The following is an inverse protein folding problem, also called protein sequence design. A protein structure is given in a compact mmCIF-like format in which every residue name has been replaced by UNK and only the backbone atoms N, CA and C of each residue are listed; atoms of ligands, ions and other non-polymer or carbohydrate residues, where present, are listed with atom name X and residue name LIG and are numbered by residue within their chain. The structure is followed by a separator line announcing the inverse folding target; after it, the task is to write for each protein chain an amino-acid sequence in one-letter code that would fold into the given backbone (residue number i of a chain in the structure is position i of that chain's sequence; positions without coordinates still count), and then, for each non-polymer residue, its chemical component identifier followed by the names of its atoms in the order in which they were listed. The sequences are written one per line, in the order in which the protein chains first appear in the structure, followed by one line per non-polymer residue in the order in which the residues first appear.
data_IF_159141736231
#
_entry.id   IF_159141736231
#
_cell.length_a   1.000
_cell.length_b   1.000
_cell.length_c   1.000
_cell.angle_alpha   90.00
_cell.angle_beta   90.00
_cell.angle_gamma   90.00
#
_symmetry.space_group_name_H-M   'P 1'
#
loop_
_entity.id
_entity.type
_entity.pdbx_description
1 polymer ?
#
# COMPACT_ATOMS: atom_id res chain seq x y z
N UNK A 1 14.39 13.23 4.11
CA UNK A 1 14.02 13.07 5.87
C UNK A 1 12.39 12.45 5.34
N UNK A 2 12.69 11.25 5.91
CA UNK A 2 11.55 9.84 5.75
C UNK A 2 10.47 10.83 6.88
N UNK A 3 9.61 11.23 6.37
CA UNK A 3 8.60 11.67 6.86
C UNK A 3 7.30 10.60 7.32
N UNK A 4 7.86 10.11 8.49
CA UNK A 4 7.20 8.54 8.78
C UNK A 4 5.67 9.28 8.93
N UNK A 5 4.96 8.92 8.02
CA UNK A 5 3.82 8.70 8.13
C UNK A 5 3.11 7.51 8.71
N UNK A 6 3.34 8.06 10.68
CA UNK A 6 3.25 7.24 11.87
C UNK A 6 2.58 5.92 11.38
N UNK A 7 2.78 4.68 12.06
CA UNK A 7 1.96 3.36 11.91
C UNK A 7 0.33 3.26 11.30
N UNK A 8 -0.20 4.09 11.90
CA UNK A 8 -1.58 4.56 11.44
C UNK A 8 -1.87 4.89 10.32
N UNK A 9 -1.36 5.58 10.22
CA UNK A 9 -1.54 6.22 8.42
C UNK A 9 -1.17 5.26 7.48
N UNK A 10 0.17 4.30 7.27
CA UNK A 10 0.60 3.76 6.16
C UNK A 10 -0.20 2.61 6.05
N UNK A 11 -1.02 2.07 7.73
CA UNK A 11 -1.76 0.71 7.46
C UNK A 11 -3.39 1.32 6.86
N UNK A 12 -3.74 3.08 7.58
CA UNK A 12 -4.85 3.15 6.88
C UNK A 12 -4.66 2.96 5.46
N UNK A 13 -3.96 3.95 4.85
CA UNK A 13 -3.71 3.96 3.04
C UNK A 13 -3.26 2.54 2.92
N UNK A 14 -2.81 1.63 3.13
CA UNK A 14 -3.22 0.07 3.45
C UNK A 14 -4.46 -0.68 2.80
N UNK A 15 -5.28 -0.42 4.15
CA UNK A 15 -6.63 -0.59 3.93
C UNK A 15 -7.44 -0.06 2.86
N UNK A 16 -7.44 1.41 2.55
CA UNK A 16 -7.74 1.97 1.34
C UNK A 16 -7.40 1.27 0.01
N UNK A 17 -6.11 1.13 -0.20
CA UNK A 17 -5.20 0.01 -1.50
C UNK A 17 -5.96 -1.13 -1.43
N UNK A 18 -6.48 -2.01 -0.32
CA UNK A 18 -6.56 -3.14 -0.29
C UNK A 18 -8.49 -3.14 -1.08
N UNK A 19 -8.86 -2.22 -0.44
CA UNK A 19 -10.23 -1.95 -0.69
C UNK A 19 -10.48 -1.74 -2.25
N UNK A 20 -9.67 -0.83 -3.23
CA UNK A 20 -9.53 -0.35 -4.68
C UNK A 20 -8.95 -1.65 -5.12
N UNK A 21 -10.00 -2.19 -6.37
CA UNK A 21 -9.42 -3.40 -7.05
C UNK A 21 -8.73 -2.67 -8.25
N UNK A 22 -9.02 -1.78 -8.91
CA UNK A 22 -8.49 -0.77 -10.20
C UNK A 22 -7.04 -0.40 -9.51
N UNK A 23 -6.89 -0.15 -8.68
CA UNK A 23 -4.85 0.25 -7.93
C UNK A 23 -4.22 -0.29 -8.77
N UNK A 24 -3.28 -0.05 -9.94
CA UNK A 24 -2.37 -0.63 -10.69
C UNK A 24 -1.46 -0.18 -10.03
N UNK A 25 -0.83 0.63 -9.62
CA UNK A 25 0.42 0.95 -9.32
C UNK A 25 0.38 2.33 -8.19
N UNK A 26 1.19 2.13 -7.06
CA UNK A 26 1.08 2.95 -5.88
C UNK A 26 2.59 3.30 -6.11
N UNK A 27 2.91 4.73 -6.25
CA UNK A 27 4.39 5.40 -5.77
C UNK A 27 4.79 5.55 -4.56
N UNK A 28 4.26 5.43 -3.54
CA UNK A 28 3.73 5.74 -2.15
C UNK A 28 5.25 5.29 -1.38
N UNK A 29 6.30 5.50 -0.83
CA UNK A 29 7.13 4.87 -0.35
C UNK A 29 6.72 4.40 0.69
N UNK A 30 6.09 3.40 1.42
CA UNK A 30 5.70 3.07 2.81
C UNK A 30 7.20 2.50 3.85
N UNK A 31 7.50 2.82 4.66
CA UNK A 31 8.87 2.59 5.84
C UNK A 31 7.94 1.27 6.61
N UNK A 32 6.68 0.69 6.84
CA UNK A 32 6.56 -0.38 7.27
C UNK A 32 5.95 -1.13 6.32
N UNK A 33 6.84 -2.75 7.06
CA UNK A 33 7.28 -3.62 5.74
C UNK A 33 5.83 -4.31 5.48
N UNK A 34 4.96 -4.48 6.70
CA UNK A 34 3.58 -5.17 6.36
C UNK A 34 2.59 -4.63 5.58
N UNK A 35 2.76 -3.27 5.48
CA UNK A 35 1.82 -2.03 4.71
C UNK A 35 2.34 -2.78 3.27
N UNK A 36 3.98 -2.46 3.11
CA UNK A 36 4.78 -2.78 1.97
C UNK A 36 4.04 -4.13 0.95
N UNK A 37 4.84 -5.19 2.08
CA UNK A 37 4.06 -6.70 1.15
C UNK A 37 2.80 -6.80 1.48
N UNK A 38 1.55 -5.83 2.04
CA UNK A 38 0.47 -6.27 1.81
C UNK A 38 -0.08 -5.05 0.27
N UNK A 39 0.40 -3.90 0.26
CA UNK A 39 0.08 -3.37 -1.31
C UNK A 39 0.19 -3.81 -2.16
N UNK A 40 1.86 -4.47 -2.12
CA UNK A 40 2.32 -4.94 -3.42
C UNK A 40 1.92 -6.34 -3.65
N UNK A 41 1.20 -6.73 -2.92
CA UNK A 41 0.45 -8.46 -3.19
C UNK A 41 -1.00 -7.87 -4.12
N UNK A 42 -1.21 -6.77 -3.78
CA UNK A 42 -2.67 -6.96 -3.84
C UNK A 42 -2.84 -5.91 -4.94
N UNK A 43 -1.71 -4.95 -5.69
CA UNK A 43 -1.26 -4.16 -6.67
C UNK A 43 -1.11 -5.23 -7.88
N UNK A 44 -0.02 -6.67 -7.54
CA UNK A 44 -0.08 -7.65 -8.15
C UNK A 44 -0.92 -8.07 -8.92
N UNK A 45 -2.46 -8.69 -7.80
CA UNK A 45 -3.21 -9.24 -8.10
C UNK A 45 -4.43 -8.13 -8.94
N UNK A 46 -4.30 -6.66 -8.82
CA UNK A 46 -5.18 -6.09 -9.46
C UNK A 46 -4.52 -5.86 -11.33
N UNK A 47 -3.11 -6.40 -11.35
CA UNK A 47 -2.45 -6.55 -12.53
C UNK A 47 -2.86 -7.65 -13.42
N UNK A 48 -2.91 -8.68 -12.46
CA UNK A 48 -2.86 -9.84 -13.02
C UNK A 48 -4.33 -9.93 -13.33
N UNK A 49 -5.56 -9.35 -13.17
CA UNK A 49 -6.81 -9.32 -13.72
C UNK A 49 -7.44 -8.76 -14.28
#
# INVERSE_FOLDING_TARGET
RSQVLGNKIEMEITHLVEQNPTLLRLGLHLEFNDARHRVAAHLQRNIDR
#
